data_IF_119393158450
#
_entry.id   IF_119393158450
#
_cell.length_a   1.000
_cell.length_b   1.000
_cell.length_c   1.000
_cell.angle_alpha   90.00
_cell.angle_beta   90.00
_cell.angle_gamma   90.00
#
_symmetry.space_group_name_H-M   'P 1'
#
loop_
_entity.id
_entity.type
_entity.pdbx_description
1 polymer ?
#
# COMPACT_ATOMS: atom_id res chain seq x y z
N UNK A 1 51.16 14.06 19.31
CA UNK A 1 50.35 15.19 18.82
C UNK A 1 50.73 16.36 18.15
N UNK A 2 49.61 17.01 17.06
CA UNK A 2 49.97 18.03 16.12
C UNK A 2 50.71 16.86 14.87
N UNK A 3 49.91 16.13 14.08
CA UNK A 3 50.02 16.00 12.83
C UNK A 3 48.63 15.13 11.95
N UNK A 4 47.32 15.01 12.75
CA UNK A 4 46.40 14.28 12.13
C UNK A 4 45.15 14.94 12.39
N UNK A 5 45.06 16.35 12.80
CA UNK A 5 43.95 17.18 12.48
C UNK A 5 43.25 17.81 10.98
N UNK A 6 44.52 18.11 10.62
CA UNK A 6 44.07 18.71 9.02
C UNK A 6 43.54 17.98 7.77
N UNK A 7 43.81 16.69 7.46
CA UNK A 7 42.83 15.84 6.97
C UNK A 7 41.02 15.78 7.36
N UNK A 8 40.37 16.02 8.24
CA UNK A 8 39.35 16.08 8.61
C UNK A 8 38.46 17.64 7.85
N UNK A 9 39.04 18.57 7.84
CA UNK A 9 38.23 19.56 7.27
C UNK A 9 37.44 19.86 5.76
N UNK A 10 38.21 18.98 5.10
CA UNK A 10 38.80 19.25 3.25
C UNK A 10 37.53 18.08 2.83
N UNK A 11 36.96 17.17 3.53
CA UNK A 11 36.03 16.40 3.36
C UNK A 11 34.74 16.30 3.20
N UNK A 12 34.24 17.72 4.00
CA UNK A 12 32.65 18.09 4.66
C UNK A 12 32.20 18.76 3.91
N UNK A 13 32.77 18.99 2.69
CA UNK A 13 32.03 20.78 1.96
C UNK A 13 31.39 20.33 0.57
N UNK A 14 32.18 19.00 -0.03
CA UNK A 14 31.88 18.39 -1.46
C UNK A 14 31.35 16.73 -1.59
N UNK A 15 29.94 16.52 -1.06
CA UNK A 15 29.33 15.28 -1.10
C UNK A 15 27.69 15.72 -0.65
N UNK A 16 27.39 17.15 -1.04
CA UNK A 16 25.69 17.40 -0.98
C UNK A 16 25.12 17.33 -2.56
N UNK A 17 25.08 16.47 -3.27
CA UNK A 17 25.22 16.24 -4.30
C UNK A 17 24.92 15.07 -5.32
N UNK A 18 24.35 14.12 -4.48
CA UNK A 18 24.28 12.76 -5.25
C UNK A 18 22.85 11.88 -4.96
N UNK A 19 22.02 12.60 -4.58
CA UNK A 19 20.78 11.82 -4.78
C UNK A 19 20.15 12.21 -6.47
N UNK A 20 20.89 11.16 -7.27
CA UNK A 20 19.74 11.60 -8.75
C UNK A 20 18.38 10.89 -8.65
N UNK A 21 17.41 10.81 -8.33
CA UNK A 21 16.36 10.70 -8.43
C UNK A 21 16.37 10.88 -10.03
N UNK A 22 15.29 9.71 -10.53
CA UNK A 22 15.09 10.07 -12.33
C UNK A 22 14.51 11.35 -12.36
N UNK A 23 14.70 12.51 -12.31
CA UNK A 23 14.13 13.81 -12.47
C UNK A 23 13.01 13.12 -13.78
N UNK A 24 12.08 13.36 -14.16
CA UNK A 24 10.80 13.04 -15.43
C UNK A 24 10.39 14.38 -14.94
N UNK A 25 11.26 15.24 -15.85
CA UNK A 25 11.38 16.95 -15.84
C UNK A 25 9.75 16.93 -16.74
N UNK A 26 8.68 17.31 -15.75
CA UNK A 26 7.66 18.40 -15.88
C UNK A 26 8.72 19.74 -14.97
N UNK A 27 9.22 20.74 -15.14
CA UNK A 27 9.72 21.76 -15.06
C UNK A 27 8.54 22.46 -14.57
N UNK A 28 8.63 23.65 -13.26
CA UNK A 28 7.29 24.07 -12.99
C UNK A 28 6.91 25.42 -13.60
N UNK A 29 7.67 25.27 -14.81
CA UNK A 29 7.57 26.48 -15.81
C UNK A 29 6.79 26.31 -17.16
N UNK A 30 6.29 24.47 -17.47
CA UNK A 30 5.34 23.83 -17.74
C UNK A 30 4.21 24.14 -17.78
N UNK A 31 3.90 23.67 -16.16
CA UNK A 31 2.59 24.09 -16.00
C UNK A 31 2.19 25.27 -16.18
N UNK A 32 2.80 26.41 -16.43
CA UNK A 32 2.33 27.42 -16.46
C UNK A 32 2.02 27.93 -17.30
N UNK A 33 2.17 27.17 -19.13
CA UNK A 33 1.64 27.87 -20.01
C UNK A 33 0.12 26.85 -20.73
N UNK A 34 -0.41 26.12 -19.92
CA UNK A 34 -1.29 25.83 -20.42
C UNK A 34 -2.59 26.08 -20.19
N UNK A 35 -2.71 27.42 -19.25
CA UNK A 35 -3.93 28.20 -19.37
C UNK A 35 -4.11 29.34 -20.55
N UNK A 36 -4.39 28.78 -21.41
CA UNK A 36 -5.34 29.66 -22.45
C UNK A 36 -6.52 28.71 -23.66
N UNK A 37 -7.73 28.72 -23.26
CA UNK A 37 -8.47 28.02 -23.67
C UNK A 37 -9.55 28.96 -23.82
N UNK A 38 -9.16 29.60 -25.38
CA UNK A 38 -10.25 30.29 -25.94
C UNK A 38 -10.18 29.93 -27.58
N UNK A 39 -11.78 29.45 -28.01
CA UNK A 39 -11.74 29.82 -29.41
C UNK A 39 -12.58 28.25 -30.08
N UNK A 40 -14.42 28.67 -29.38
CA UNK A 40 -15.07 27.91 -30.66
C UNK A 40 -15.08 27.11 -31.60
N UNK A 41 -15.68 25.77 -31.89
CA UNK A 41 -16.20 25.42 -32.61
C UNK A 41 -17.57 24.52 -32.67
N UNK A 42 -18.43 25.07 -32.68
CA UNK A 42 -19.93 23.41 -32.85
C UNK A 42 -19.95 22.79 -34.36
N UNK A 43 -19.60 21.31 -33.83
CA UNK A 43 -20.14 20.60 -35.05
C UNK A 43 -19.47 19.32 -34.41
N UNK A 44 -20.47 18.54 -34.10
CA UNK A 44 -20.41 16.69 -33.67
C UNK A 44 -19.68 16.86 -32.83
N UNK A 45 -19.75 16.26 -31.73
CA UNK A 45 -18.61 16.13 -30.62
C UNK A 45 -18.83 14.70 -30.40
N UNK A 46 -17.07 13.95 -30.98
CA UNK A 46 -17.49 12.81 -30.28
C UNK A 46 -17.40 12.99 -28.61
N UNK A 47 -18.11 11.77 -28.29
CA UNK A 47 -19.05 11.38 -26.94
C UNK A 47 -17.39 11.30 -26.18
N UNK A 48 -17.61 11.86 -24.97
CA UNK A 48 -16.69 11.82 -23.88
C UNK A 48 -15.93 10.94 -23.53
N UNK A 49 -14.92 10.63 -23.61
CA UNK A 49 -13.90 9.54 -23.50
C UNK A 49 -13.41 9.99 -21.82
N UNK A 50 -13.54 8.33 -21.06
CA UNK A 50 -12.69 8.02 -19.83
C UNK A 50 -11.68 6.81 -20.11
N UNK A 51 -10.62 8.11 -19.64
CA UNK A 51 -9.44 6.86 -19.78
C UNK A 51 -9.33 5.73 -18.42
N UNK A 52 -9.41 5.00 -18.48
CA UNK A 52 -8.49 3.83 -17.16
C UNK A 52 -8.71 2.60 -17.44
N UNK A 53 -8.23 1.67 -16.17
CA UNK A 53 -7.84 0.15 -16.55
C UNK A 53 -8.69 -0.57 -15.80
N UNK A 54 -9.10 -1.79 -15.74
CA UNK A 54 -9.81 -2.22 -15.14
C UNK A 54 -9.68 -2.86 -13.62
N UNK A 55 -8.43 -2.72 -13.33
CA UNK A 55 -7.60 -2.54 -11.98
C UNK A 55 -8.18 -0.91 -10.55
N UNK A 56 -8.37 -0.15 -11.61
CA UNK A 56 -8.29 1.19 -10.95
C UNK A 56 -9.57 1.21 -10.51
N UNK A 57 -9.59 1.84 -8.68
CA UNK A 57 -10.56 1.56 -7.82
C UNK A 57 -11.31 3.14 -8.16
N UNK A 58 -10.23 4.12 -8.63
CA UNK A 58 -11.27 5.61 -8.52
C UNK A 58 -11.63 5.83 -10.32
N UNK A 59 -11.18 4.70 -11.36
CA UNK A 59 -12.20 4.96 -12.48
C UNK A 59 -12.81 3.77 -12.66
N UNK A 60 -12.67 2.58 -12.05
CA UNK A 60 -13.99 2.06 -11.25
C UNK A 60 -15.15 3.15 -10.37
N UNK A 61 -15.24 3.84 -10.04
CA UNK A 61 -16.39 4.40 -9.52
C UNK A 61 -17.12 5.09 -10.45
N UNK A 62 -16.50 5.69 -11.80
CA UNK A 62 -16.86 6.17 -13.25
C UNK A 62 -17.28 5.19 -13.72
N UNK A 63 -16.79 4.19 -14.12
CA UNK A 63 -17.13 2.81 -14.76
C UNK A 63 -18.80 2.27 -14.02
N UNK A 64 -18.74 2.38 -12.48
CA UNK A 64 -20.17 1.92 -12.39
C UNK A 64 -21.32 2.88 -12.23
N UNK A 65 -20.80 4.75 -12.67
CA UNK A 65 -21.95 4.83 -12.82
C UNK A 65 -22.31 5.21 -14.53
N UNK A 66 -21.25 4.66 -15.72
CA UNK A 66 -21.40 4.72 -16.75
C UNK A 66 -22.38 2.91 -17.54
N UNK A 67 -22.19 2.11 -16.59
CA UNK A 67 -22.41 0.95 -16.56
C UNK A 67 -24.03 1.00 -16.37
N UNK A 68 -24.20 1.54 -15.07
CA UNK A 68 -25.63 1.62 -14.64
C UNK A 68 -26.22 2.51 -14.85
N UNK A 69 -26.04 3.37 -15.40
CA UNK A 69 -26.86 4.23 -16.82
C UNK A 69 -26.63 4.22 -17.96
N UNK A 70 -26.02 3.46 -18.25
CA UNK A 70 -26.35 2.58 -19.73
C UNK A 70 -25.68 3.08 -20.67
N UNK A 71 -24.83 4.59 -20.29
CA UNK A 71 -24.18 5.24 -20.85
C UNK A 71 -22.77 4.74 -22.12
N UNK A 72 -22.27 3.26 -21.59
CA UNK A 72 -21.44 2.94 -22.85
C UNK A 72 -22.19 1.92 -23.83
N UNK A 73 -23.61 1.73 -23.62
CA UNK A 73 -24.55 0.65 -24.17
C UNK A 73 -24.92 1.69 -25.35
N UNK A 74 -25.31 3.10 -25.27
CA UNK A 74 -25.50 4.32 -26.28
C UNK A 74 -24.46 4.69 -26.63
N UNK A 75 -23.26 4.71 -26.43
CA UNK A 75 -21.95 5.42 -26.49
C UNK A 75 -22.11 6.90 -26.18
N UNK A 76 -23.15 6.60 -25.10
CA UNK A 76 -22.90 8.34 -24.57
C UNK A 76 -21.53 8.79 -23.89
N UNK A 77 -21.16 7.74 -23.33
CA UNK A 77 -19.53 7.92 -22.72
C UNK A 77 -18.86 6.07 -23.35
N UNK A 78 -17.34 6.70 -23.83
CA UNK A 78 -16.48 5.48 -24.69
C UNK A 78 -15.12 5.74 -22.95
N UNK A 79 -15.18 4.32 -22.80
CA UNK A 79 -14.18 3.95 -22.20
C UNK A 79 -12.58 2.88 -22.81
N UNK A 80 -11.81 4.20 -22.51
CA UNK A 80 -10.33 3.66 -23.16
C UNK A 80 -9.44 3.28 -22.22
N UNK A 81 -8.08 2.32 -22.77
CA UNK A 81 -7.18 2.01 -22.09
C UNK A 81 -5.94 3.23 -22.19
N UNK A 82 -5.51 4.19 -21.02
CA UNK A 82 -4.21 4.47 -21.32
C UNK A 82 -3.46 4.52 -22.13
N UNK A 83 -3.11 2.98 -22.43
CA UNK A 83 -2.37 2.13 -23.43
C UNK A 83 -2.30 2.46 -24.35
N UNK A 84 -3.55 2.73 -25.55
CA UNK A 84 -3.78 2.96 -26.89
C UNK A 84 -3.68 4.53 -26.68
N UNK A 85 -2.59 5.44 -25.56
CA UNK A 85 -2.45 6.86 -25.62
C UNK A 85 -0.62 6.66 -25.61
N UNK A 86 -0.26 5.14 -25.49
CA UNK A 86 1.19 5.04 -25.07
C UNK A 86 1.58 5.09 -23.50
N UNK A 87 0.42 4.95 -23.12
CA UNK A 87 0.12 4.58 -21.53
C UNK A 87 0.24 5.79 -20.32
N UNK A 88 -0.03 6.17 -19.22
CA UNK A 88 -0.04 7.20 -17.77
C UNK A 88 1.69 8.03 -18.26
N UNK A 89 2.54 7.59 -18.61
CA UNK A 89 3.24 8.40 -18.58
C UNK A 89 4.29 8.81 -20.23
N UNK A 90 3.44 9.03 -21.05
CA UNK A 90 3.69 9.35 -22.28
C UNK A 90 3.38 10.85 -22.93
N UNK A 91 3.70 11.35 -23.59
CA UNK A 91 3.71 12.86 -23.95
C UNK A 91 1.80 13.07 -24.02
N UNK A 92 1.28 12.44 -24.77
CA UNK A 92 -0.15 12.38 -25.18
C UNK A 92 -0.77 12.19 -23.83
N UNK A 93 -0.77 11.43 -22.61
CA UNK A 93 -1.72 11.24 -21.94
C UNK A 93 -1.32 12.24 -21.00
N UNK A 94 0.15 12.60 -20.84
CA UNK A 94 0.66 13.62 -19.80
C UNK A 94 0.04 15.22 -20.52
N UNK A 95 -0.10 15.17 -21.58
CA UNK A 95 -1.23 16.61 -22.34
C UNK A 95 -2.39 16.31 -21.64
N UNK A 96 -2.89 15.53 -21.68
CA UNK A 96 -4.44 15.25 -20.89
C UNK A 96 -4.44 15.05 -19.27
N UNK A 97 -3.47 14.79 -18.64
CA UNK A 97 -3.81 14.17 -17.24
C UNK A 97 -1.84 15.00 -17.17
N UNK A 98 -1.42 15.76 -16.65
CA UNK A 98 -0.17 16.08 -16.13
C UNK A 98 0.36 15.62 -14.83
N UNK A 99 -0.63 14.89 -14.08
CA UNK A 99 -0.24 14.19 -13.09
C UNK A 99 -0.22 13.02 -13.49
N UNK A 100 -0.23 11.82 -14.73
CA UNK A 100 0.26 10.95 -15.02
C UNK A 100 -0.76 10.05 -14.34
N UNK A 101 -1.66 10.05 -13.71
CA UNK A 101 -2.92 8.96 -12.65
C UNK A 101 -4.24 9.25 -13.41
N UNK A 102 -4.93 8.08 -13.05
CA UNK A 102 -6.36 7.33 -13.72
C UNK A 102 -7.09 7.73 -12.88
N UNK A 103 -8.59 8.18 -12.80
CA UNK A 103 -9.12 8.06 -14.29
C UNK A 103 -8.66 9.31 -14.78
N UNK A 104 -8.99 9.97 -16.18
CA UNK A 104 -8.84 11.04 -17.03
C UNK A 104 -10.67 10.73 -17.64
N UNK A 105 -11.44 11.85 -17.68
CA UNK A 105 -12.50 12.20 -18.73
C UNK A 105 -12.27 13.22 -19.70
N UNK A 106 -12.14 12.72 -20.82
CA UNK A 106 -11.54 14.17 -21.37
C UNK A 106 -13.35 14.28 -22.64
N UNK A 107 -13.24 15.42 -22.11
CA UNK A 107 -14.52 15.85 -22.88
C UNK A 107 -14.48 17.33 -23.83
N UNK A 108 -15.70 17.96 -24.63
CA UNK A 108 -15.40 18.97 -25.52
C UNK A 108 -14.88 20.19 -24.54
N UNK A 109 -15.32 20.41 -23.48
CA UNK A 109 -15.06 21.55 -22.65
C UNK A 109 -13.13 21.02 -21.96
N UNK A 110 -12.50 20.08 -22.18
CA UNK A 110 -11.29 19.54 -21.67
C UNK A 110 -11.56 18.14 -21.04
N UNK A 111 -10.32 18.00 -20.35
CA UNK A 111 -9.66 16.72 -19.47
C UNK A 111 -10.41 17.02 -18.08
N UNK A 112 -11.11 16.26 -17.75
CA UNK A 112 -11.28 16.23 -16.25
C UNK A 112 -10.76 15.40 -15.52
N UNK A 113 -9.41 15.32 -14.70
CA UNK A 113 -8.80 14.22 -13.65
C UNK A 113 -9.81 14.70 -12.56
N UNK A 114 -9.81 13.43 -11.72
CA UNK A 114 -10.41 12.81 -10.27
C UNK A 114 -11.41 12.32 -10.23
N UNK A 115 -11.72 11.46 -10.17
CA UNK A 115 -12.30 10.47 -9.82
C UNK A 115 -14.09 10.81 -9.12
N UNK A 116 -14.12 11.30 -8.17
CA UNK A 116 -15.22 12.34 -7.49
C UNK A 116 -15.58 13.15 -8.65
N UNK A 117 -14.87 14.29 -9.04
CA UNK A 117 -15.54 15.12 -9.97
C UNK A 117 -15.52 14.37 -11.49
N UNK A 118 -15.34 13.92 -12.11
CA UNK A 118 -15.54 13.07 -13.18
C UNK A 118 -17.09 12.42 -12.71
N UNK A 119 -17.46 11.95 -11.80
CA UNK A 119 -18.37 11.25 -11.34
C UNK A 119 -20.12 12.34 -10.98
N UNK A 120 -19.10 13.03 -10.34
CA UNK A 120 -20.06 14.15 -10.46
C UNK A 120 -20.99 15.07 -11.91
N UNK A 121 -20.07 15.06 -12.60
CA UNK A 121 -19.94 15.54 -14.26
C UNK A 121 -20.70 14.59 -14.84
N UNK A 122 -20.77 13.17 -14.71
CA UNK A 122 -21.37 11.86 -15.60
C UNK A 122 -22.67 12.16 -14.92
N UNK A 123 -23.04 12.36 -13.46
CA UNK A 123 -24.31 11.99 -12.60
C UNK A 123 -25.42 13.72 -13.54
N UNK A 124 -24.35 14.89 -13.72
CA UNK A 124 -25.03 16.26 -14.23
C UNK A 124 -25.73 16.04 -15.67
N UNK A 125 -24.37 15.56 -16.38
CA UNK A 125 -24.82 15.82 -17.66
C UNK A 125 -25.89 15.26 -18.31
N UNK A 126 -25.68 14.13 -17.36
CA UNK A 126 -26.76 12.40 -18.13
C UNK A 126 -27.94 12.16 -16.87
N UNK A 127 -28.37 13.79 -16.44
CA UNK A 127 -29.08 14.15 -15.42
C UNK A 127 -30.48 12.86 -15.61
N UNK A 128 -30.49 13.11 -17.29
CA UNK A 128 -31.87 12.50 -17.76
C UNK A 128 -31.54 11.06 -18.06
N UNK A 129 -30.70 10.02 -17.54
CA UNK A 129 -30.52 8.90 -17.61
C UNK A 129 -30.32 8.29 -16.54
N UNK A 130 -31.89 7.44 -16.05
CA UNK A 130 -31.99 6.56 -14.63
C UNK A 130 -30.59 5.38 -14.44
N UNK A 131 -30.13 5.39 -13.45
CA UNK A 131 -30.65 6.19 -12.30
C UNK A 131 -29.94 7.17 -12.05
N UNK A 132 -30.68 7.90 -10.95
CA UNK A 132 -30.21 9.58 -10.69
C UNK A 132 -28.82 9.31 -9.38
N UNK A 133 -28.21 8.37 -8.62
CA UNK A 133 -27.22 8.04 -7.75
C UNK A 133 -27.08 9.47 -6.81
N UNK A 134 -28.27 10.14 -6.71
CA UNK A 134 -28.58 10.97 -5.91
C UNK A 134 -30.25 10.63 -5.13
N UNK A 135 -30.51 10.26 -3.76
CA UNK A 135 -31.29 10.19 -3.13
C UNK A 135 -32.25 10.58 -2.94
N UNK A 136 -33.53 10.67 -3.35
CA UNK A 136 -34.84 11.51 -2.78
C UNK A 136 -34.69 12.26 -1.61
N UNK A 137 -34.80 11.55 -0.35
CA UNK A 137 -34.60 12.00 1.00
C UNK A 137 -33.42 12.74 1.08
N UNK A 138 -33.66 14.16 1.78
CA UNK A 138 -32.29 14.33 2.77
C UNK A 138 -31.35 13.44 3.72
N UNK A 139 -31.95 12.55 4.05
CA UNK A 139 -31.39 11.80 5.04
C UNK A 139 -30.74 11.09 4.27
N UNK A 140 -31.17 10.24 3.19
CA UNK A 140 -30.16 9.31 2.20
C UNK A 140 -29.10 10.25 1.29
N UNK A 141 -29.59 11.59 1.33
CA UNK A 141 -28.43 12.43 0.25
C UNK A 141 -27.34 12.84 1.31
N UNK A 142 -27.58 12.36 3.23
CA UNK A 142 -26.38 13.38 3.84
C UNK A 142 -25.62 12.17 3.82
N UNK A 143 -26.13 10.48 3.74
CA UNK A 143 -25.60 10.01 4.40
C UNK A 143 -24.92 9.41 3.25
N UNK A 144 -25.00 9.31 1.95
CA UNK A 144 -23.99 9.33 0.74
C UNK A 144 -23.01 10.65 0.41
N UNK A 145 -22.96 11.50 1.37
CA UNK A 145 -21.76 12.73 0.99
C UNK A 145 -21.35 12.44 1.80
N UNK A 146 -21.55 11.83 3.59
CA UNK A 146 -20.68 11.76 4.48
C UNK A 146 -19.70 10.76 4.06
N UNK A 147 -21.32 9.34 3.60
CA UNK A 147 -19.84 8.16 3.33
C UNK A 147 -18.58 8.50 1.61
N UNK A 148 -19.23 9.48 0.75
CA UNK A 148 -18.43 9.50 0.27
C UNK A 148 -16.95 10.15 0.45
N UNK A 149 -17.26 11.16 1.45
CA UNK A 149 -16.17 12.05 2.09
C UNK A 149 -15.28 11.45 3.14
N UNK A 150 -15.74 10.79 3.71
CA UNK A 150 -14.92 9.93 4.85
C UNK A 150 -14.12 8.67 3.39
N UNK A 151 -14.83 8.26 2.74
CA UNK A 151 -13.64 7.12 1.58
C UNK A 151 -12.63 8.39 1.40
N UNK A 152 -12.66 9.18 0.75
CA UNK A 152 -12.07 10.10 0.10
C UNK A 152 -11.14 11.14 0.68
N UNK A 153 -11.02 11.17 1.84
CA UNK A 153 -10.24 11.92 2.90
C UNK A 153 -9.33 10.48 3.73
N UNK A 154 -9.89 9.71 4.06
CA UNK A 154 -9.78 8.87 5.44
C UNK A 154 -9.67 7.48 5.24
N UNK A 155 -10.11 6.60 3.69
CA UNK A 155 -9.97 5.66 3.54
C UNK A 155 -9.16 5.43 2.39
N UNK A 156 -9.07 5.70 1.01
CA UNK A 156 -8.33 5.69 0.12
C UNK A 156 -7.26 5.81 0.18
N UNK A 157 -6.34 7.09 1.13
CA UNK A 157 -5.02 7.23 1.19
C UNK A 157 -4.48 6.33 2.00
N UNK A 158 -5.38 5.53 2.64
CA UNK A 158 -5.05 4.75 3.91
C UNK A 158 -4.74 2.96 2.89
N UNK A 159 -5.76 2.87 2.28
CA UNK A 159 -5.15 1.52 1.25
C UNK A 159 -4.01 1.29 0.75
N UNK A 160 -3.38 2.46 0.59
CA UNK A 160 -2.09 2.34 -0.08
C UNK A 160 -0.90 1.39 0.61
N UNK A 161 -0.83 0.86 2.25
CA UNK A 161 -0.79 0.31 2.59
C UNK A 161 -0.45 -1.24 2.20
N UNK A 162 -1.80 -2.07 1.42
CA UNK A 162 -1.62 -3.26 0.69
C UNK A 162 -0.91 -2.92 -0.52
N UNK A 163 -0.18 -1.93 -1.19
CA UNK A 163 0.66 -2.40 -2.72
C UNK A 163 1.99 -2.05 -2.14
N UNK A 164 3.09 -2.11 -3.01
CA UNK A 164 4.62 -2.22 -3.19
C UNK A 164 5.34 -1.08 -2.74
N UNK A 165 4.65 -0.32 -1.80
CA UNK A 165 5.36 1.17 -0.94
C UNK A 165 6.13 1.30 -0.48
N UNK A 166 6.76 1.08 -0.24
CA UNK A 166 7.88 1.41 0.80
C UNK A 166 7.95 2.25 1.74
N UNK A 167 8.37 2.33 3.25
CA UNK A 167 8.10 3.63 4.34
C UNK A 167 8.37 4.84 3.85
N UNK A 168 8.26 6.09 4.20
CA UNK A 168 6.98 6.37 5.09
C UNK A 168 5.57 5.96 3.96
N UNK A 169 4.58 5.46 4.98
CA UNK A 169 3.26 5.33 4.39
C UNK A 169 2.11 6.39 4.78
N UNK A 170 2.85 7.10 3.71
CA UNK A 170 2.14 9.10 4.27
C UNK A 170 2.38 9.36 5.46
N UNK A 171 1.83 9.28 6.36
CA UNK A 171 1.85 9.85 7.65
C UNK A 171 2.40 8.49 8.92
N UNK A 172 2.35 7.17 8.68
CA UNK A 172 2.57 6.36 9.34
C UNK A 172 4.04 5.54 9.17
N UNK A 173 4.63 5.24 10.37
CA UNK A 173 5.58 4.62 9.95
C UNK A 173 5.92 3.23 9.88
N UNK A 174 4.32 2.80 9.67
CA UNK A 174 4.63 1.06 9.28
C UNK A 174 3.64 0.63 9.04
N UNK A 175 3.69 0.10 7.80
CA UNK A 175 2.54 -0.66 7.20
C UNK A 175 1.39 -1.85 8.38
N UNK A 176 1.46 -2.44 9.27
CA UNK A 176 0.39 -2.29 10.39
C UNK A 176 0.17 -1.54 10.85
N UNK A 177 0.70 -0.78 11.22
CA UNK A 177 -0.18 0.97 11.74
C UNK A 177 -1.26 1.09 10.82
N UNK A 178 -0.40 2.11 9.75
CA UNK A 178 -1.66 1.77 8.15
C UNK A 178 -2.60 1.00 8.11
N UNK A 179 -2.41 -0.18 7.66
CA UNK A 179 -3.46 -1.18 7.99
C UNK A 179 -4.49 -1.31 9.26
N UNK A 180 -4.27 -0.94 10.43
CA UNK A 180 -5.23 -0.62 11.61
C UNK A 180 -5.41 0.03 11.34
N UNK A 181 -5.23 1.68 11.14
CA UNK A 181 -6.52 2.46 10.56
C UNK A 181 -7.11 1.88 9.81
N UNK A 182 -6.50 1.25 8.45
CA UNK A 182 -7.47 1.08 7.49
C UNK A 182 -8.59 0.71 7.54
N UNK A 183 -8.90 -0.59 8.55
CA UNK A 183 -9.45 -1.25 9.06
C UNK A 183 -10.54 -0.33 10.45
N UNK A 184 -9.77 0.46 10.65
CA UNK A 184 -11.10 1.33 11.64
C UNK A 184 -11.47 2.23 11.00
N UNK A 185 -11.23 2.91 9.66
CA UNK A 185 -11.81 3.66 9.15
C UNK A 185 -12.92 2.68 8.08
N UNK A 186 -13.20 1.74 7.78
CA UNK A 186 -13.64 0.75 7.07
C UNK A 186 -14.93 0.55 8.31
N UNK A 187 -14.91 0.35 9.69
CA UNK A 187 -16.01 0.60 10.67
C UNK A 187 -16.51 2.20 10.91
N UNK A 188 -15.44 2.69 10.73
CA UNK A 188 -16.30 3.73 10.98
C UNK A 188 -17.04 4.50 9.52
N UNK A 189 -17.21 4.06 8.96
CA UNK A 189 -17.73 4.08 7.27
C UNK A 189 -18.92 3.33 7.53
N UNK A 190 -19.07 1.47 8.11
CA UNK A 190 -19.92 0.94 8.57
C UNK A 190 -21.17 1.63 9.34
N UNK A 191 -20.22 2.43 10.03
CA UNK A 191 -21.48 2.88 11.42
C UNK A 191 -22.28 4.05 10.77
N UNK A 192 -22.22 4.50 9.13
CA UNK A 192 -23.04 5.31 8.72
C UNK A 192 -23.90 4.29 7.55
N UNK A 193 -23.80 3.29 7.00
CA UNK A 193 -23.91 2.42 6.57
C UNK A 193 -25.64 2.35 6.24
N UNK A 194 -26.57 1.84 5.86
CA UNK A 194 -27.79 1.84 6.24
C UNK A 194 -27.97 0.51 5.99
N UNK A 195 -28.87 0.12 7.69
CA UNK A 195 -28.89 -1.26 7.74
C UNK A 195 -30.18 -1.73 7.15
N UNK A 196 -30.90 -1.14 6.37
CA UNK A 196 -32.43 -1.73 5.88
C UNK A 196 -32.18 -2.02 4.71
N UNK A 197 -31.48 -0.97 3.95
CA UNK A 197 -32.18 -0.15 2.53
C UNK A 197 -31.04 -1.25 1.68
N UNK A 198 -31.51 -1.83 0.30
CA UNK A 198 -30.14 -2.48 -0.50
C UNK A 198 -28.97 -1.91 -0.44
N UNK A 199 -28.85 -0.22 -0.53
CA UNK A 199 -27.65 0.39 -1.03
C UNK A 199 -27.51 1.04 0.31
N UNK A 200 -25.96 1.51 0.15
CA UNK A 200 -25.49 2.04 1.46
C UNK A 200 -26.32 3.49 1.88
N UNK A 201 -26.32 4.09 1.57
CA UNK A 201 -27.50 5.38 1.57
C UNK A 201 -28.66 4.82 1.75
N UNK A 202 -29.84 4.01 1.67
CA UNK A 202 -31.03 3.42 1.65
C UNK A 202 -31.48 2.45 0.28
N UNK A 203 -32.74 2.94 0.02
CA UNK A 203 -33.45 2.19 -1.19
C UNK A 203 -32.78 2.55 -2.59
N UNK A 204 -32.28 3.72 -2.72
CA UNK A 204 -32.00 4.33 -3.98
C UNK A 204 -30.02 4.19 -3.65
N UNK A 205 -30.07 3.54 -5.09
CA UNK A 205 -28.32 4.02 -5.67
C UNK A 205 -27.99 5.19 -5.20
N UNK A 206 -26.71 5.27 -4.88
CA UNK A 206 -26.04 6.51 -4.44
C UNK A 206 -24.67 6.91 -4.83
N UNK A 207 -24.18 8.18 -4.99
CA UNK A 207 -22.77 8.21 -5.44
C UNK A 207 -21.55 7.27 -4.20
N UNK A 208 -22.01 7.36 -2.95
CA UNK A 208 -21.27 6.46 -2.50
C UNK A 208 -21.23 4.84 -2.69
N UNK A 209 -22.71 4.57 -2.96
CA UNK A 209 -22.23 3.00 -3.47
C UNK A 209 -21.00 3.22 -4.76
N UNK A 210 -21.15 4.11 -5.40
CA UNK A 210 -20.21 3.64 -6.30
C UNK A 210 -18.42 4.16 -6.04
N UNK A 211 -18.68 5.09 -4.93
CA UNK A 211 -17.30 5.15 -4.36
C UNK A 211 -16.41 4.20 -3.40
N UNK A 212 -17.52 3.44 -2.54
CA UNK A 212 -17.15 2.31 -1.98
C UNK A 212 -16.67 0.84 -2.14
N UNK A 213 -17.32 0.45 -3.51
CA UNK A 213 -17.86 -0.71 -4.26
C UNK A 213 -16.10 -1.13 -4.54
N UNK A 214 -15.55 -0.31 -5.51
CA UNK A 214 -14.08 -0.31 -6.04
C UNK A 214 -12.96 -0.93 -4.82
N UNK A 215 -13.61 -0.06 -4.06
CA UNK A 215 -12.60 0.17 -2.68
C UNK A 215 -12.58 -1.52 -1.67
N UNK A 216 -13.93 -1.49 -1.55
CA UNK A 216 -14.50 -3.02 -1.26
C UNK A 216 -13.86 -4.28 -2.02
N UNK A 217 -13.92 -4.51 -3.20
CA UNK A 217 -13.37 -5.63 -4.05
C UNK A 217 -11.81 -5.30 -3.71
N UNK A 218 -11.49 -4.30 -3.71
CA UNK A 218 -9.29 -4.49 -3.75
C UNK A 218 -9.63 -5.19 -2.05
N UNK A 219 -10.18 -4.35 -1.12
CA UNK A 219 -9.78 -4.79 0.40
C UNK A 219 -9.87 -6.15 0.36
N UNK A 220 -11.38 -6.93 0.25
CA UNK A 220 -11.25 -8.35 0.20
C UNK A 220 -10.53 -8.79 -0.28
N UNK A 221 -9.82 -8.55 -1.65
CA UNK A 221 -8.89 -9.63 -2.46
C UNK A 221 -7.39 -9.66 -1.56
N UNK A 222 -6.98 -8.44 -0.96
CA UNK A 222 -5.74 -8.08 -0.63
C UNK A 222 -5.74 -8.46 1.13
N UNK A 223 -6.73 -8.23 2.29
CA UNK A 223 -6.37 -8.06 2.91
C UNK A 223 -6.28 -9.54 3.93
N UNK A 224 -7.09 -10.21 3.49
CA UNK A 224 -6.59 -11.91 3.96
C UNK A 224 -5.44 -12.09 3.45
N UNK A 225 -4.15 -11.58 2.39
CA UNK A 225 -3.20 -11.92 2.10
C UNK A 225 -1.73 -11.43 3.35
N UNK A 226 -2.82 -10.51 4.60
CA UNK A 226 -1.60 -9.77 5.10
C UNK A 226 -2.41 -10.53 6.90
N UNK A 227 -3.10 -11.55 7.01
CA UNK A 227 -3.35 -11.88 8.04
C UNK A 227 -2.27 -12.97 8.65
N UNK A 228 -1.85 -12.97 10.18
CA UNK A 228 -1.21 -14.30 10.02
C UNK A 228 -1.29 -15.39 9.67
N UNK A 229 -0.20 -16.76 9.34
CA UNK A 229 -0.42 -17.64 9.09
C UNK A 229 -1.47 -18.35 9.93
N UNK A 230 -2.12 -19.68 9.42
CA UNK A 230 -3.15 -20.27 10.43
C UNK A 230 -4.35 -19.26 11.33
N UNK A 231 -4.63 -17.99 10.85
CA UNK A 231 -5.48 -17.33 11.13
C UNK A 231 -6.89 -17.35 10.24
N UNK A 232 -8.12 -17.41 10.44
CA UNK A 232 -9.43 -17.09 9.70
C UNK A 232 -9.66 -15.61 9.44
N UNK A 233 -8.96 -15.28 8.10
CA UNK A 233 -9.96 -14.14 7.59
C UNK A 233 -11.09 -14.04 8.11
N UNK A 234 -12.24 -12.73 8.54
CA UNK A 234 -13.73 -12.32 8.29
C UNK A 234 -13.78 -11.36 7.75
N UNK A 235 -14.91 -11.31 7.02
CA UNK A 235 -15.27 -9.87 5.77
C UNK A 235 -15.86 -9.17 6.63
N UNK A 236 -16.63 -9.57 7.85
CA UNK A 236 -17.75 -8.50 8.70
C UNK A 236 -16.63 -8.37 9.97
N UNK A 237 -16.01 -8.94 10.33
CA UNK A 237 -14.55 -8.58 11.19
C UNK A 237 -14.10 -7.15 11.09
N UNK A 238 -13.92 -7.21 9.46
CA UNK A 238 -12.98 -5.90 9.31
C UNK A 238 -13.64 -5.05 8.21
N UNK A 239 -15.09 -5.44 7.58
CA UNK A 239 -15.77 -3.98 6.92
C UNK A 239 -17.03 -3.88 7.88
N UNK A 240 -17.24 -4.12 8.87
CA UNK A 240 -18.46 -4.57 9.53
C UNK A 240 -19.89 -4.92 8.85
N UNK A 241 -20.27 -5.42 9.50
CA UNK A 241 -22.37 -5.91 9.16
C UNK A 241 -22.88 -5.09 8.26
N UNK A 242 -22.83 -3.86 8.30
CA UNK A 242 -23.42 -3.01 7.02
C UNK A 242 -22.95 -3.04 5.72
N UNK A 243 -21.14 -2.85 6.25
CA UNK A 243 -20.82 -3.11 4.85
C UNK A 243 -20.94 -3.98 4.44
N UNK A 244 -20.84 -5.43 4.75
CA UNK A 244 -20.37 -7.10 4.61
C UNK A 244 -21.39 -7.21 3.51
N UNK A 245 -22.76 -6.81 4.40
CA UNK A 245 -24.36 -7.17 4.06
C UNK A 245 -24.66 -6.51 2.66
N UNK A 246 -24.06 -5.44 2.73
CA UNK A 246 -24.45 -4.26 1.25
C UNK A 246 -23.82 -4.85 0.38
N UNK A 247 -22.48 -5.25 0.41
CA UNK A 247 -21.05 -5.64 -0.73
C UNK A 247 -21.45 -7.22 -0.82
N UNK A 248 -21.92 -8.20 -0.21
CA UNK A 248 -22.20 -9.14 -0.72
C UNK A 248 -23.50 -9.04 -1.97
N UNK A 249 -24.35 -8.03 -1.14
CA UNK A 249 -25.73 -8.23 -1.50
C UNK A 249 -25.90 -7.59 -3.37
N UNK A 250 -24.94 -6.72 -3.77
CA UNK A 250 -24.97 -5.53 -4.56
C UNK A 250 -24.49 -6.36 -5.85
N UNK A 251 -22.95 -7.68 -5.10
CA UNK A 251 -21.63 -7.82 -6.21
C UNK A 251 -22.68 -8.95 -7.00
N UNK A 252 -23.83 -9.59 -6.25
CA UNK A 252 -24.81 -10.83 -7.20
C UNK A 252 -25.62 -10.14 -8.25
N UNK A 253 -26.79 -9.28 -7.22
CA UNK A 253 -28.13 -9.02 -7.45
C UNK A 253 -27.96 -7.91 -8.44
N UNK A 254 -26.85 -6.81 -8.49
CA UNK A 254 -26.86 -5.80 -9.81
C UNK A 254 -26.00 -6.05 -10.67
N UNK A 255 -26.43 -6.00 -11.91
CA UNK A 255 -25.65 -6.60 -13.20
C UNK A 255 -24.39 -5.67 -13.38
N UNK A 256 -24.57 -4.37 -12.77
CA UNK A 256 -23.47 -3.46 -13.52
C UNK A 256 -22.33 -3.54 -11.77
N UNK A 257 -22.89 -3.54 -11.06
CA UNK A 257 -21.83 -4.05 -10.26
C UNK A 257 -21.00 -5.23 -9.88
N UNK A 258 -22.05 -6.30 -10.27
CA UNK A 258 -21.27 -7.87 -10.72
C UNK A 258 -19.94 -7.73 -11.82
N UNK A 259 -20.30 -6.98 -13.02
CA UNK A 259 -19.36 -6.47 -14.23
C UNK A 259 -17.84 -5.93 -13.70
N UNK A 260 -18.41 -4.55 -12.45
CA UNK A 260 -16.79 -4.04 -12.07
C UNK A 260 -16.10 -5.14 -11.20
N UNK A 261 -17.06 -5.81 -10.19
CA UNK A 261 -16.26 -6.73 -9.73
C UNK A 261 -15.54 -7.96 -10.34
N UNK A 262 -16.32 -8.55 -11.34
CA UNK A 262 -15.36 -9.52 -12.61
C UNK A 262 -14.67 -8.32 -13.16
N UNK A 263 -13.95 -7.28 -13.74
CA UNK A 263 -12.93 -6.56 -14.21
C UNK A 263 -12.23 -6.57 -12.91
N UNK A 264 -12.44 -6.04 -12.31
CA UNK A 264 -11.19 -6.27 -11.40
C UNK A 264 -10.85 -6.74 -10.47
N UNK A 265 -11.67 -7.89 -9.82
CA UNK A 265 -11.03 -9.34 -9.88
C UNK A 265 -9.86 -10.41 -10.82
N UNK A 266 -10.65 -10.23 -12.07
CA UNK A 266 -10.46 -10.90 -12.94
C UNK A 266 -8.14 -9.95 -13.29
N UNK A 267 -8.62 -8.67 -13.26
CA UNK A 267 -6.94 -7.78 -13.33
C UNK A 267 -6.02 -8.00 -12.08
N UNK A 268 -6.24 -8.55 -11.11
CA UNK A 268 -6.06 -8.97 -9.43
C UNK A 268 -5.49 -10.24 -9.63
N UNK A 269 -6.35 -10.98 -10.14
CA UNK A 269 -6.23 -12.69 -10.72
C UNK A 269 -4.73 -12.51 -11.41
N UNK A 270 -4.69 -11.88 -12.60
CA UNK A 270 -3.32 -11.61 -13.44
C UNK A 270 -2.65 -10.99 -12.79
N UNK A 271 -2.17 -10.06 -11.94
CA UNK A 271 -1.36 -9.79 -11.25
C UNK A 271 -1.06 -10.84 -10.03
N UNK A 272 -1.92 -11.69 -9.30
CA UNK A 272 -1.13 -12.35 -8.22
C UNK A 272 -0.58 -13.49 -9.38
N UNK A 273 -1.06 -13.95 -10.32
CA UNK A 273 -0.20 -15.13 -11.21
C UNK A 273 1.19 -14.64 -11.82
N UNK A 274 1.63 -13.44 -11.98
CA UNK A 274 2.99 -13.04 -11.88
C UNK A 274 3.45 -12.44 -10.61
N UNK A 275 2.98 -12.76 -9.76
CA UNK A 275 4.26 -12.90 -8.81
C UNK A 275 3.94 -11.00 -8.23
N UNK A 276 2.83 -10.58 -8.90
CA UNK A 276 3.12 -8.85 -8.24
C UNK A 276 3.05 -8.88 -6.93
N UNK A 277 2.83 -9.64 -5.65
CA UNK A 277 2.59 -9.47 -4.44
C UNK A 277 3.93 -9.81 -3.95
N UNK A 278 4.50 -11.13 -4.43
CA UNK A 278 5.37 -12.03 -3.74
C UNK A 278 7.00 -11.05 -2.67
N UNK A 279 6.97 -10.05 -3.52
CA UNK A 279 7.93 -8.92 -2.81
C UNK A 279 7.16 -7.67 -1.98
N UNK A 280 5.86 -8.10 -1.05
CA UNK A 280 5.18 -6.81 -0.64
C UNK A 280 5.38 -7.92 0.92
N UNK A 281 6.00 -7.02 1.87
CA UNK A 281 5.83 -7.32 3.29
C UNK A 281 4.47 -7.71 3.58
N UNK A 282 4.59 -9.30 4.41
CA UNK A 282 3.16 -9.61 4.97
C UNK A 282 2.14 -10.16 3.92
N UNK A 283 2.36 -9.98 2.46
CA UNK A 283 1.25 -10.50 1.30
C UNK A 283 1.38 -11.80 1.01
N UNK A 284 2.64 -11.57 0.61
CA UNK A 284 3.27 -12.39 -0.63
C UNK A 284 3.95 -14.07 -0.05
N UNK A 285 4.62 -14.66 -0.24
CA UNK A 285 5.31 -15.85 0.12
C UNK A 285 6.67 -15.54 -0.02
N UNK A 286 7.11 -14.39 0.76
CA UNK A 286 8.21 -13.76 0.76
C UNK A 286 9.45 -13.86 1.44
N UNK A 287 9.17 -15.15 2.13
CA UNK A 287 10.07 -16.66 2.83
C UNK A 287 9.59 -17.79 2.49
N UNK A 288 10.21 -18.08 1.28
CA UNK A 288 10.28 -19.66 0.97
C UNK A 288 11.07 -20.94 1.65
N UNK A 289 12.01 -19.97 2.46
CA UNK A 289 13.41 -21.04 3.32
C UNK A 289 12.77 -21.98 4.27
N UNK A 290 13.32 -23.14 4.36
CA UNK A 290 13.20 -24.31 5.34
C UNK A 290 13.61 -23.16 6.71
N UNK A 291 12.45 -23.77 7.53
CA UNK A 291 12.55 -23.98 9.00
C UNK A 291 14.05 -23.56 9.70
N UNK A 292 14.64 -23.07 10.74
CA UNK A 292 15.84 -23.24 10.88
C UNK A 292 15.75 -23.52 12.90
N UNK A 293 17.00 -23.92 13.34
CA UNK A 293 16.63 -24.00 14.92
C UNK A 293 16.39 -22.56 15.29
N UNK A 294 16.42 -21.64 14.59
CA UNK A 294 16.00 -20.45 15.35
C UNK A 294 14.64 -20.48 15.30
N UNK A 295 13.82 -20.75 14.47
CA UNK A 295 12.31 -21.06 14.30
C UNK A 295 11.88 -21.35 15.30
N UNK A 296 12.82 -22.60 15.67
CA UNK A 296 12.20 -23.62 16.81
C UNK A 296 12.15 -23.15 18.17
N UNK A 297 13.63 -21.96 17.90
CA UNK A 297 13.82 -21.30 19.58
C UNK A 297 12.57 -20.40 19.86
N UNK A 298 12.20 -19.52 18.57
CA UNK A 298 11.12 -18.41 18.41
C UNK A 298 9.82 -19.63 18.82
N UNK A 299 9.52 -20.35 18.55
CA UNK A 299 8.28 -21.33 18.49
C UNK A 299 8.45 -21.97 20.37
N UNK A 300 9.48 -21.90 20.82
CA UNK A 300 9.83 -22.64 22.22
C UNK A 300 9.82 -24.02 22.09
N UNK A 301 9.61 -24.69 20.80
CA UNK A 301 10.22 -26.21 21.06
C UNK A 301 11.48 -26.50 21.48
N UNK A 302 12.35 -25.72 21.59
CA UNK A 302 13.57 -25.84 22.21
C UNK A 302 14.20 -24.67 23.31
N UNK A 303 14.34 -24.94 24.25
CA UNK A 303 15.13 -24.68 25.41
C UNK A 303 16.03 -23.34 24.89
N UNK A 304 16.26 -22.28 25.35
CA UNK A 304 17.52 -21.07 24.87
C UNK A 304 17.18 -19.96 26.37
N UNK A 305 18.41 -19.15 26.62
CA UNK A 305 18.84 -18.45 27.54
C UNK A 305 18.60 -17.42 27.04
N UNK A 306 17.18 -16.85 27.28
CA UNK A 306 16.26 -15.83 26.41
C UNK A 306 17.40 -14.56 27.20
N UNK A 307 17.85 -13.56 26.76
CA UNK A 307 18.15 -12.57 28.15
C UNK A 307 17.30 -11.19 27.28
N UNK A 308 16.31 -11.00 26.33
CA UNK A 308 15.29 -9.92 25.46
C UNK A 308 14.46 -10.72 24.60
N UNK A 309 13.41 -10.15 24.90
CA UNK A 309 12.00 -11.03 23.72
C UNK A 309 11.44 -9.47 23.53
N UNK A 310 10.69 -9.48 22.14
CA UNK A 310 9.27 -8.13 22.30
C UNK A 310 8.60 -9.02 21.43
N UNK A 311 8.08 -8.01 20.76
CA UNK A 311 7.13 -8.30 19.65
C UNK A 311 7.75 -8.42 18.40
N UNK A 312 9.15 -8.45 18.23
CA UNK A 312 9.68 -8.08 17.15
C UNK A 312 11.52 -8.74 17.05
N UNK A 313 11.84 -9.24 18.48
CA UNK A 313 13.19 -9.52 17.99
C UNK A 313 13.30 -10.68 19.72
N UNK A 314 14.08 -11.84 19.32
CA UNK A 314 14.47 -12.33 20.28
C UNK A 314 16.01 -12.31 20.58
N UNK A 315 16.47 -12.41 21.63
CA UNK A 315 17.60 -12.25 22.29
C UNK A 315 18.58 -13.35 23.16
N UNK A 316 19.27 -14.25 22.77
CA UNK A 316 19.93 -15.02 23.41
C UNK A 316 20.89 -15.42 23.81
N UNK A 317 21.66 -16.36 24.32
CA UNK A 317 23.06 -16.71 24.50
C UNK A 317 23.59 -17.69 23.09
N UNK A 318 24.53 -17.73 22.64
CA UNK A 318 24.87 -18.43 21.81
C UNK A 318 25.44 -19.85 22.80
N UNK A 319 24.80 -20.95 22.48
CA UNK A 319 25.37 -22.43 22.97
C UNK A 319 26.56 -22.47 22.61
N UNK A 320 27.87 -22.11 22.34
CA UNK A 320 28.84 -21.97 21.78
C UNK A 320 29.71 -20.86 21.47
N UNK A 321 29.60 -19.93 22.93
CA UNK A 321 30.13 -19.06 23.18
C UNK A 321 31.42 -18.85 22.48
N UNK A 322 31.86 -17.48 21.73
CA UNK A 322 33.35 -17.23 21.42
C UNK A 322 34.02 -15.96 22.13
N UNK A 323 33.12 -15.29 22.85
CA UNK A 323 33.38 -15.22 23.71
C UNK A 323 32.68 -15.01 25.08
N UNK A 324 33.37 -14.12 26.55
CA UNK A 324 32.80 -14.68 27.99
C UNK A 324 31.27 -14.17 27.60
N UNK A 325 31.08 -13.12 26.66
CA UNK A 325 29.70 -12.79 26.36
C UNK A 325 29.68 -12.88 25.24
N UNK A 326 28.22 -13.90 24.44
CA UNK A 326 28.07 -14.15 23.14
C UNK A 326 26.62 -14.45 22.70
N UNK A 327 25.69 -12.97 22.70
CA UNK A 327 24.46 -12.81 22.36
C UNK A 327 24.24 -12.66 20.83
N UNK A 328 22.98 -13.95 20.40
CA UNK A 328 22.55 -13.97 19.21
C UNK A 328 21.28 -12.84 19.69
N UNK A 329 21.07 -12.11 18.45
CA UNK A 329 20.36 -11.01 18.07
C UNK A 329 19.12 -11.13 16.91
N UNK A 330 18.15 -11.92 16.89
CA UNK A 330 16.85 -12.31 15.30
C UNK A 330 15.69 -11.53 15.45
N UNK A 331 15.18 -11.70 14.12
CA UNK A 331 14.14 -11.49 14.24
C UNK A 331 13.20 -12.40 14.00
N UNK A 332 12.09 -12.13 15.03
CA UNK A 332 10.81 -13.34 15.44
C UNK A 332 10.32 -13.65 13.99
N UNK A 333 9.78 -12.70 13.45
CA UNK A 333 9.55 -12.74 11.70
C UNK A 333 10.78 -12.29 10.64
N UNK A 334 11.34 -12.96 10.12
CA UNK A 334 12.61 -12.87 9.27
C UNK A 334 11.82 -12.61 8.14
N UNK A 335 10.93 -12.93 7.38
CA UNK A 335 10.09 -12.23 5.66
C UNK A 335 11.49 -12.27 4.80
N UNK A 336 12.02 -13.44 4.92
CA UNK A 336 13.26 -13.48 3.45
C UNK A 336 14.27 -13.08 4.21
N UNK A 337 14.61 -12.64 5.20
CA UNK A 337 15.92 -12.13 5.71
C UNK A 337 16.87 -13.23 6.50
N UNK A 338 16.93 -14.81 5.37
CA UNK A 338 18.42 -15.57 5.68
C UNK A 338 19.24 -15.27 5.51
N UNK A 339 19.65 -14.03 5.18
CA UNK A 339 20.96 -12.90 4.80
C UNK A 339 20.73 -11.93 4.87
N UNK A 340 21.63 -10.80 5.48
CA UNK A 340 21.64 -9.00 5.25
C UNK A 340 21.50 -8.53 3.84
N UNK A 341 22.32 -9.25 3.18
CA UNK A 341 22.48 -8.88 0.73
C UNK A 341 20.69 -9.26 0.89
N UNK A 342 19.83 -9.83 1.93
CA UNK A 342 18.03 -9.81 0.76
C UNK A 342 17.84 -8.48 1.87
N UNK A 343 18.01 -7.93 2.44
CA UNK A 343 17.26 -6.70 2.81
C UNK A 343 16.94 -6.06 1.97
N UNK A 344 15.54 -5.35 1.96
CA UNK A 344 15.24 -4.47 1.19
C UNK A 344 14.86 -3.16 1.87
N UNK A 345 14.21 -2.31 1.17
CA UNK A 345 13.31 -1.04 1.67
C UNK A 345 12.53 -1.42 3.34
N UNK A 346 11.82 -2.24 2.91
CA UNK A 346 10.73 -3.01 4.04
C UNK A 346 11.25 -3.29 5.00
N UNK A 347 12.66 -3.75 5.00
CA UNK A 347 13.49 -4.39 6.06
C UNK A 347 13.55 -2.77 6.78
N UNK A 348 13.97 -1.81 6.79
CA UNK A 348 14.57 -1.04 7.39
C UNK A 348 14.12 -0.48 8.46
N UNK A 349 12.34 -0.64 8.79
CA UNK A 349 12.31 -0.65 10.33
C UNK A 349 12.56 -1.77 11.03
N UNK A 350 12.63 -3.06 10.64
CA UNK A 350 12.64 -4.61 10.90
C UNK A 350 14.42 -4.19 11.63
N UNK A 351 15.37 -3.92 10.52
CA UNK A 351 16.63 -3.51 10.99
C UNK A 351 17.35 -2.67 11.75
N UNK A 352 16.80 -1.65 11.74
CA UNK A 352 17.05 -0.55 12.84
C UNK A 352 16.50 -1.15 13.96
N UNK A 353 15.10 -1.34 14.72
CA UNK A 353 14.73 -2.09 15.68
C UNK A 353 15.64 -2.85 16.08
N UNK A 354 16.63 -4.00 15.48
CA UNK A 354 17.40 -5.22 16.00
C UNK A 354 18.71 -4.21 16.20
N UNK A 355 19.16 -3.05 15.50
CA UNK A 355 20.13 -2.27 16.21
C UNK A 355 19.77 -1.44 17.28
N UNK A 356 18.76 -1.12 17.53
CA UNK A 356 17.63 -0.29 18.74
C UNK A 356 17.82 -1.59 19.96
N UNK A 357 17.53 -2.52 19.63
CA UNK A 357 17.92 -3.70 20.62
C UNK A 357 18.81 -3.93 21.01
N UNK A 358 20.09 -4.07 20.11
CA UNK A 358 21.63 -4.23 20.66
C UNK A 358 21.75 -3.67 21.65
N UNK A 359 21.95 -2.01 21.13
CA UNK A 359 21.83 -0.82 22.25
C UNK A 359 21.25 -0.94 23.48
N UNK A 360 19.57 -1.12 23.68
CA UNK A 360 19.09 -2.02 25.09
C UNK A 360 19.83 -2.73 26.12
N UNK A 361 20.17 -3.94 25.07
CA UNK A 361 20.66 -5.12 25.99
C UNK A 361 21.83 -4.92 26.21
N UNK A 362 23.44 -4.14 25.39
CA UNK A 362 24.34 -3.42 26.05
C UNK A 362 24.49 -2.69 27.34
N UNK A 363 23.36 -1.82 27.24
CA UNK A 363 23.16 -1.44 28.49
C UNK A 363 22.80 -2.02 29.56
N UNK A 364 21.44 -2.77 29.58
CA UNK A 364 21.44 -3.40 30.64
C UNK A 364 22.21 -4.34 31.16
N UNK A 365 23.27 -5.18 30.19
CA UNK A 365 24.45 -5.96 30.44
C UNK A 365 25.29 -5.45 30.84
N UNK A 366 25.57 -4.38 30.91
CA UNK A 366 26.61 -3.27 31.37
C UNK A 366 27.72 -3.70 30.57
N UNK A 367 27.81 -4.21 29.42
CA UNK A 367 28.97 -4.22 28.30
C UNK A 367 29.47 -3.13 28.05
N UNK A 368 31.06 -2.58 29.02
CA UNK A 368 31.94 -1.54 28.54
C UNK A 368 32.38 -1.45 26.97
N UNK A 369 32.58 -2.67 26.29
CA UNK A 369 33.28 -2.49 25.23
C UNK A 369 32.53 -4.52 24.16
N UNK A 370 32.17 -4.22 23.10
CA UNK A 370 31.67 -4.89 22.67
C UNK A 370 31.88 -4.95 20.99
N UNK A 371 32.01 -6.02 20.37
CA UNK A 371 31.97 -6.41 18.98
C UNK A 371 30.86 -6.70 18.00
N UNK A 372 29.94 -5.79 17.75
CA UNK A 372 28.85 -6.39 16.69
C UNK A 372 29.18 -7.67 15.73
N UNK A 373 28.26 -8.63 14.88
CA UNK A 373 29.18 -9.39 13.87
C UNK A 373 27.88 -9.62 13.49
N UNK A 374 27.72 -9.14 11.91
CA UNK A 374 27.05 -9.92 11.20
C UNK A 374 27.59 -10.90 10.04
N UNK A 375 27.41 -12.26 9.54
CA UNK A 375 27.63 -13.48 8.52
C UNK A 375 26.53 -13.40 8.15
N UNK A 376 27.47 -12.74 6.97
CA UNK A 376 26.46 -13.55 5.27
C UNK A 376 26.89 -14.52 4.68
N UNK A 377 26.27 -15.18 4.55
CA UNK A 377 26.82 -16.31 3.82
C UNK A 377 27.96 -17.79 4.21
N UNK A 378 27.62 -18.53 4.12
CA UNK A 378 28.69 -20.11 4.80
C UNK A 378 30.26 -19.38 4.61
N UNK A 379 30.78 -18.92 3.49
CA UNK A 379 32.08 -18.35 3.31
C UNK A 379 32.66 -17.51 4.71
N UNK A 380 31.67 -16.82 4.94
CA UNK A 380 31.62 -15.86 6.18
C UNK A 380 31.92 -16.57 7.63
N UNK A 381 31.59 -17.24 7.99
CA UNK A 381 31.06 -18.71 8.77
C UNK A 381 29.55 -18.59 9.32
N UNK A 382 28.39 -18.18 8.20
CA UNK A 382 27.07 -17.99 8.87
C UNK A 382 26.58 -19.39 9.02
N UNK A 383 26.26 -20.48 10.08
CA UNK A 383 25.60 -21.24 10.09
C UNK A 383 24.19 -21.73 10.22
N UNK A 384 23.61 -20.65 10.38
CA UNK A 384 22.10 -20.40 10.76
C UNK A 384 21.53 -19.61 9.48
N UNK A 385 20.57 -19.66 8.33
CA UNK A 385 20.51 -19.02 7.43
C UNK A 385 19.02 -18.11 7.59
N UNK A 386 18.97 -17.76 8.91
CA UNK A 386 18.19 -16.53 9.75
C UNK A 386 18.98 -15.55 9.99
N UNK A 387 18.43 -14.31 9.63
CA UNK A 387 19.64 -12.88 9.92
C UNK A 387 19.68 -12.83 11.33
N UNK A 388 21.07 -13.00 11.99
CA UNK A 388 21.20 -12.69 13.09
C UNK A 388 22.49 -11.46 13.20
N UNK A 389 22.45 -11.10 14.78
CA UNK A 389 23.60 -10.23 15.03
C UNK A 389 24.36 -10.85 16.41
N UNK A 390 25.47 -10.96 16.14
CA UNK A 390 26.37 -11.65 17.22
C UNK A 390 26.91 -10.19 18.44
N UNK A 391 26.25 -10.38 19.08
CA UNK A 391 27.17 -9.71 20.10
C UNK A 391 28.40 -10.03 21.24
N UNK A 392 29.69 -9.94 20.85
CA UNK A 392 30.62 -10.10 21.41
C UNK A 392 31.44 -9.28 22.21
N UNK A 393 31.47 -9.69 23.48
CA UNK A 393 31.79 -9.18 24.73
C UNK A 393 32.85 -9.80 25.72
N UNK A 394 33.31 -8.54 27.33
CA UNK A 394 33.74 -9.79 28.32
C UNK A 394 35.24 -10.01 28.48
N UNK A 395 35.56 -9.21 27.05
CA UNK A 395 37.52 -9.56 27.00
C UNK A 395 37.96 -8.78 25.84
N UNK A 396 39.11 -8.54 25.66
CA UNK A 396 39.60 -7.70 24.84
C UNK A 396 39.29 -8.61 23.52
N UNK A 397 38.99 -7.40 22.20
CA UNK A 397 38.75 -8.14 21.11
C UNK A 397 40.03 -7.59 20.35
N UNK A 398 40.90 -8.70 19.86
CA UNK A 398 41.83 -8.58 18.87
C UNK A 398 41.53 -8.48 17.54
N UNK A 399 43.00 -7.39 16.58
CA UNK A 399 42.60 -7.62 15.64
C UNK A 399 43.84 -8.00 14.11
N UNK A 400 43.20 -8.99 13.17
CA UNK A 400 42.12 -8.90 12.38
C UNK A 400 40.80 -9.39 13.02
N UNK A 401 40.17 -8.83 12.63
CA UNK A 401 38.64 -9.37 13.16
C UNK A 401 38.65 -11.07 12.49
N UNK A 402 39.01 -11.58 12.56
CA UNK A 402 38.89 -13.01 12.12
C UNK A 402 38.58 -14.24 12.91
#
# INVERSE_FOLDING_TARGET
MRSLILVAALLYLAQASAFLVPTVGATTSALRKSCSASAVCTSMSSPPTLFDMPVSNNGARCRLIIYKKGLSTTEDVQIKSPADVGGLKSPEYLAMNPQGLMPCLVTEEGPIPESDTIARYLLDRFESKSPSFRPSTLASRTKSEIITRLHDIYLAGNQQCMYKLVPPFGKWPSRPQQMDEFRKQLLIVDSHVDEKGPYVAGEEVSLADATLFPTLIFAEYMLPKFEPKGSTWSQEACFGANLSRWFNWVKVNDASFAKVYEEITGALKGWDENGRWDTIQGAGKRDTAPATIFDKIIAKEIPSDIVFEDDHCLVFKDVNPQAPTHLLVIPKKREGLTQLRHATEDHKGMLGHMMATVASVVREHKLEGYRLVVNDGESAGQTVFHLHMHILAGRPLTWPPG
#
